data_IF_940119964955
#
_entry.id   IF_940119964955
#
_cell.length_a   1.000
_cell.length_b   1.000
_cell.length_c   1.000
_cell.angle_alpha   90.00
_cell.angle_beta   90.00
_cell.angle_gamma   90.00
#
_symmetry.space_group_name_H-M   'P 1'
#
loop_
_entity.id
_entity.type
_entity.pdbx_description
1 polymer ?
#
# COMPACT_ATOMS: atom_id res chain seq x y z
N UNK A 1 15.29 24.22 19.41
CA UNK A 1 15.41 22.65 18.97
C UNK A 1 14.50 22.91 17.68
N UNK A 2 15.53 22.50 16.66
CA UNK A 2 15.71 22.96 15.26
C UNK A 2 14.71 21.87 14.98
N UNK A 3 13.58 21.34 14.50
CA UNK A 3 13.25 20.60 13.86
C UNK A 3 13.62 20.68 12.17
N UNK A 4 13.94 19.41 11.82
CA UNK A 4 15.08 19.12 10.91
C UNK A 4 13.81 18.82 9.68
N UNK A 5 13.98 19.51 8.45
CA UNK A 5 13.56 19.27 7.50
C UNK A 5 13.75 17.61 6.71
N UNK A 6 14.43 16.61 7.34
CA UNK A 6 14.68 15.38 7.27
C UNK A 6 13.67 15.02 8.03
N UNK A 7 13.31 15.13 9.21
CA UNK A 7 12.18 14.26 9.30
C UNK A 7 10.69 14.33 9.00
N UNK A 8 10.35 16.49 8.20
CA UNK A 8 9.31 16.02 7.95
C UNK A 8 9.26 15.02 6.21
N UNK A 9 10.24 15.31 5.71
CA UNK A 9 10.74 14.04 4.19
C UNK A 9 10.07 12.83 4.49
N UNK A 10 10.64 12.11 5.78
CA UNK A 10 10.68 10.84 6.33
C UNK A 10 8.71 10.65 6.29
N UNK A 11 8.27 12.03 7.54
CA UNK A 11 6.84 11.59 7.85
C UNK A 11 5.96 11.71 6.55
N UNK A 12 6.38 12.73 5.49
CA UNK A 12 5.75 12.57 4.32
C UNK A 12 5.75 12.15 3.30
N UNK A 13 6.76 11.17 3.39
CA UNK A 13 7.40 9.68 2.48
C UNK A 13 6.39 8.43 3.19
N UNK A 14 6.66 8.07 4.09
CA UNK A 14 5.46 7.15 4.68
C UNK A 14 4.51 7.48 4.66
N UNK A 15 3.91 8.60 4.32
CA UNK A 15 1.78 8.73 4.23
C UNK A 15 2.28 8.23 3.00
N UNK A 16 2.83 8.77 1.90
CA UNK A 16 2.90 8.77 0.61
C UNK A 16 2.92 6.80 0.22
N UNK A 17 3.36 6.74 1.01
CA UNK A 17 3.52 5.12 0.79
C UNK A 17 3.01 4.18 1.32
N UNK A 18 1.98 4.50 2.30
CA UNK A 18 0.75 4.13 2.95
C UNK A 18 -0.30 4.45 1.89
N UNK A 19 -0.74 5.27 0.52
CA UNK A 19 -1.20 5.80 0.08
C UNK A 19 -0.80 4.87 -1.65
N UNK A 20 0.32 4.88 -1.52
CA UNK A 20 0.55 3.86 -2.73
C UNK A 20 0.35 2.37 -2.65
N UNK A 21 0.81 1.76 -1.35
CA UNK A 21 0.06 0.33 -1.21
C UNK A 21 -1.46 0.70 -1.14
N UNK A 22 -2.23 1.14 -1.13
CA UNK A 22 -3.54 1.17 -0.61
C UNK A 22 -4.14 1.20 -2.21
N UNK A 23 -3.73 2.44 -3.21
CA UNK A 23 -4.52 2.26 -4.20
C UNK A 23 -4.00 0.91 -5.51
N UNK A 24 -2.44 0.75 -5.37
CA UNK A 24 -2.35 -0.47 -5.78
C UNK A 24 -3.15 -2.04 -5.33
N UNK A 25 -3.23 -1.72 -4.37
CA UNK A 25 -4.12 -3.14 -3.69
C UNK A 25 -5.51 -2.86 -4.21
N UNK A 26 -6.24 -1.73 -4.07
CA UNK A 26 -7.40 -1.31 -4.12
C UNK A 26 -7.20 -1.63 -6.08
N UNK A 27 -6.50 -0.90 -6.83
CA UNK A 27 -6.75 -1.06 -8.20
C UNK A 27 -6.50 -2.75 -8.26
N UNK A 28 -5.95 -3.71 -8.06
CA UNK A 28 -6.04 -4.98 -8.28
C UNK A 28 -7.35 -5.26 -7.79
N UNK A 29 -8.15 -5.02 -7.12
CA UNK A 29 -9.60 -5.39 -6.25
C UNK A 29 -11.09 -4.93 -7.05
N UNK A 30 -10.25 -4.03 -7.70
CA UNK A 30 -11.39 -3.44 -8.78
C UNK A 30 -11.06 -4.21 -9.82
N UNK A 31 -10.43 -4.42 -10.57
CA UNK A 31 -10.03 -5.14 -11.34
C UNK A 31 -10.48 -6.86 -11.55
N UNK A 32 -10.47 -6.96 -9.75
CA UNK A 32 -11.44 -8.23 -9.78
C UNK A 32 -13.13 -8.38 -9.26
N UNK A 33 -13.63 -6.79 -9.52
CA UNK A 33 -14.90 -6.70 -9.76
C UNK A 33 -15.66 -6.14 -8.93
N UNK A 34 -14.85 -5.91 -7.86
CA UNK A 34 -15.33 -4.87 -6.31
C UNK A 34 -15.35 -3.82 -7.31
N UNK A 35 -16.45 -3.12 -6.02
CA UNK A 35 -16.64 -1.48 -6.88
C UNK A 35 -15.81 -0.70 -5.90
N UNK A 36 -15.67 0.81 -6.28
CA UNK A 36 -14.72 1.81 -5.38
C UNK A 36 -15.46 1.79 -4.16
N UNK A 37 -16.67 2.16 -4.41
CA UNK A 37 -17.39 2.04 -2.96
C UNK A 37 -17.30 0.77 -1.96
N UNK A 38 -17.58 0.00 -2.46
CA UNK A 38 -17.03 -1.28 -1.40
C UNK A 38 -15.59 -1.09 -1.08
N UNK A 39 -14.61 -0.87 -1.84
CA UNK A 39 -13.09 -0.67 -1.50
C UNK A 39 -13.39 0.29 -0.49
N UNK A 40 -14.26 1.14 -0.69
CA UNK A 40 -13.73 2.71 0.37
C UNK A 40 -14.63 2.13 1.87
N UNK A 41 -15.83 1.50 1.89
CA UNK A 41 -16.35 1.62 3.03
C UNK A 41 -15.67 0.27 3.66
N UNK A 42 -15.66 -1.10 2.98
CA UNK A 42 -14.72 -2.18 3.69
C UNK A 42 -13.60 -1.78 4.20
N UNK A 43 -12.79 -1.52 2.79
CA UNK A 43 -10.87 -1.25 3.38
C UNK A 43 -10.50 -0.06 3.77
N UNK A 44 -11.41 0.95 3.52
CA UNK A 44 -10.72 1.99 4.26
C UNK A 44 -9.38 2.37 3.72
N UNK A 45 -8.57 2.78 5.01
CA UNK A 45 -7.00 2.74 4.93
C UNK A 45 -6.52 1.54 5.52
N UNK A 46 -6.93 0.37 5.44
CA UNK A 46 -6.36 -0.61 6.22
C UNK A 46 -5.76 -1.63 5.42
N UNK A 47 -4.69 -1.15 5.50
CA UNK A 47 -3.74 -1.82 4.78
C UNK A 47 -3.62 -3.24 4.26
N UNK A 48 -3.36 -3.79 6.21
CA UNK A 48 -3.33 -5.43 6.04
C UNK A 48 -4.74 -6.06 5.69
N UNK A 49 -6.00 -5.70 5.66
CA UNK A 49 -7.36 -6.00 5.40
C UNK A 49 -7.01 -5.89 3.75
N UNK A 50 -6.57 -4.98 3.55
CA UNK A 50 -6.62 -4.99 1.78
C UNK A 50 -5.47 -6.05 1.11
N UNK A 51 -4.15 -6.16 1.75
CA UNK A 51 -3.31 -7.67 1.32
C UNK A 51 -4.23 -9.07 1.90
N UNK A 52 -5.03 -9.02 3.10
CA UNK A 52 -5.60 -10.20 3.20
C UNK A 52 -6.72 -10.32 1.85
N UNK A 53 -7.42 -9.08 1.65
CA UNK A 53 -8.36 -9.23 0.81
C UNK A 53 -7.50 -10.33 -0.45
N UNK A 54 -6.70 -9.33 -0.94
CA UNK A 54 -5.71 -9.74 -3.06
C UNK A 54 -5.15 -10.91 -2.40
N UNK A 55 -4.79 -11.69 -1.45
CA UNK A 55 -4.09 -12.89 -1.27
C UNK A 55 -5.61 -14.07 -1.36
N UNK A 56 -6.46 -13.51 -0.80
CA UNK A 56 -7.43 -14.49 -0.74
C UNK A 56 -7.97 -14.54 -2.28
N UNK A 57 -7.88 -13.40 -3.17
CA UNK A 57 -8.17 -13.82 -4.55
C UNK A 57 -6.96 -14.35 -5.46
N UNK A 58 -6.34 -14.92 -4.78
CA UNK A 58 -5.03 -15.23 -5.85
C UNK A 58 -4.36 -14.70 -6.36
N UNK A 59 -3.88 -13.47 -5.42
CA UNK A 59 -2.33 -12.66 -5.76
C UNK A 59 -1.29 -12.69 -5.45
N UNK A 60 -0.89 -13.31 -5.68
CA UNK A 60 0.58 -14.47 -5.49
C UNK A 60 1.57 -12.83 -5.67
N UNK A 61 1.76 -12.21 -6.26
CA UNK A 61 2.56 -11.48 -6.75
C UNK A 61 2.89 -10.42 -5.21
N UNK A 62 2.34 -10.56 -4.27
CA UNK A 62 3.06 -9.86 -2.77
C UNK A 62 4.53 -9.76 -2.89
N UNK A 63 5.63 -8.64 -2.74
CA UNK A 63 6.83 -8.52 -2.66
C UNK A 63 7.44 -9.42 -1.08
N UNK A 64 7.99 -9.66 -0.91
CA UNK A 64 8.11 -9.81 1.00
C UNK A 64 8.31 -8.38 1.37
N UNK A 65 8.37 -8.06 2.52
CA UNK A 65 8.17 -7.11 3.56
C UNK A 65 7.18 -6.02 3.34
N UNK A 66 6.31 -6.23 2.06
CA UNK A 66 4.80 -5.61 2.02
C UNK A 66 4.32 -5.94 3.34
N UNK A 67 4.35 -7.16 3.60
CA UNK A 67 3.57 -7.24 5.18
C UNK A 67 3.85 -6.81 6.53
N UNK A 68 5.10 -6.32 6.38
CA UNK A 68 6.03 -5.89 7.70
C UNK A 68 5.37 -4.33 7.67
N UNK A 69 5.67 -3.16 5.82
CA UNK A 69 5.22 -2.09 5.89
C UNK A 69 4.01 -2.11 6.48
N UNK A 70 2.96 -2.89 6.01
CA UNK A 70 1.60 -2.26 6.18
C UNK A 70 1.25 -2.48 7.33
N UNK A 71 2.07 -3.28 8.19
CA UNK A 71 1.61 -3.32 9.71
C UNK A 71 2.17 -2.46 10.85
N UNK A 72 3.21 -1.91 10.00
CA UNK A 72 3.62 -0.57 10.71
C UNK A 72 3.00 0.43 10.10
N UNK A 73 2.70 0.75 9.22
CA UNK A 73 2.05 1.95 8.31
C UNK A 73 0.46 1.43 8.74
N UNK A 74 -0.14 0.58 8.64
CA UNK A 74 -1.48 0.55 8.54
C UNK A 74 -2.17 1.41 9.40
N UNK A 75 -2.25 0.95 10.92
CA UNK A 75 -2.69 1.66 12.09
C UNK A 75 -2.63 3.21 12.24
N UNK A 76 -1.32 3.96 11.49
CA UNK A 76 -1.08 5.06 11.78
C UNK A 76 -1.46 5.80 10.02
N UNK A 77 -1.99 5.23 9.14
CA UNK A 77 -2.57 5.73 8.43
C UNK A 77 -4.06 5.55 8.39
N UNK A 78 -4.82 4.86 9.37
CA UNK A 78 -6.14 4.67 9.48
C UNK A 78 -6.33 5.51 10.05
N UNK A 79 -5.53 5.92 11.09
CA UNK A 79 -6.07 6.72 12.19
C UNK A 79 -5.52 8.56 12.04
N UNK A 80 -5.22 8.43 10.46
CA UNK A 80 -4.61 9.87 10.07
C UNK A 80 -3.33 10.67 10.65
N UNK A 81 -2.43 9.35 11.65
CA UNK A 81 -1.51 10.02 12.16
C UNK A 81 -0.13 10.05 11.41
N UNK A 82 -0.07 9.56 9.93
CA UNK A 82 0.81 9.82 9.14
C UNK A 82 0.81 11.29 8.45
N UNK A 83 -0.78 11.43 8.08
CA UNK A 83 -0.97 13.23 7.40
C UNK A 83 -0.60 14.20 8.30
N UNK A 84 -0.68 13.53 9.70
CA UNK A 84 -0.38 14.82 10.69
C UNK A 84 1.89 14.71 10.94
N UNK A 85 2.16 14.28 10.07
CA UNK A 85 3.72 14.42 9.97
C UNK A 85 4.29 13.21 11.32
N UNK A 86 3.52 12.45 11.56
CA UNK A 86 4.17 11.31 12.36
C UNK A 86 5.16 10.55 11.49
N UNK A 87 6.10 10.28 11.99
CA UNK A 87 7.24 9.28 11.08
C UNK A 87 7.19 7.98 11.83
N UNK A 88 7.22 7.50 11.24
CA UNK A 88 7.29 5.51 11.79
C UNK A 88 8.46 5.17 11.65
N UNK A 89 8.96 4.46 12.93
CA UNK A 89 10.14 3.41 12.78
C UNK A 89 10.08 2.50 11.49
N UNK A 90 10.27 2.59 10.33
CA UNK A 90 10.04 1.55 9.51
C UNK A 90 10.81 0.26 10.05
N UNK A 91 10.69 -0.91 9.54
CA UNK A 91 11.67 -2.21 9.92
C UNK A 91 12.72 -2.42 8.51
N UNK A 92 12.61 -1.49 7.52
CA UNK A 92 13.64 -1.39 6.20
C UNK A 92 13.71 -0.11 5.73
N UNK A 93 15.23 0.18 5.67
CA UNK A 93 16.12 1.10 5.07
C UNK A 93 14.73 2.06 4.03
N UNK A 94 14.55 3.16 4.14
CA UNK A 94 13.49 3.87 2.88
C UNK A 94 13.71 3.70 1.72
N UNK A 95 15.23 3.37 1.16
CA UNK A 95 15.15 2.72 0.13
C UNK A 95 14.64 1.39 -0.68
N UNK A 96 14.88 0.79 0.03
CA UNK A 96 14.41 -0.63 0.48
C UNK A 96 12.75 -0.67 0.02
N UNK A 97 12.07 0.14 1.16
CA UNK A 97 10.74 0.05 1.54
C UNK A 97 10.30 0.68 0.14
N UNK A 98 11.10 1.78 -0.58
CA UNK A 98 10.54 2.18 -1.82
C UNK A 98 10.80 1.30 -2.49
N UNK A 99 11.74 0.91 -2.86
CA UNK A 99 12.01 -0.84 -4.00
C UNK A 99 10.75 -1.87 -4.17
N UNK A 100 10.19 -2.22 -2.67
CA UNK A 100 9.58 -3.32 -2.40
C UNK A 100 7.84 -2.82 -2.91
N UNK A 101 7.41 -1.36 -2.69
CA UNK A 101 6.45 -0.45 -3.07
C UNK A 101 6.23 -0.49 -4.85
N UNK A 102 7.63 -0.35 -5.11
CA UNK A 102 7.63 -0.32 -6.78
C UNK A 102 7.53 -1.71 -7.35
N UNK A 103 7.95 -2.21 -6.54
CA UNK A 103 7.57 -3.73 -6.72
C UNK A 103 6.21 -4.55 -6.78
N UNK A 104 5.80 -4.10 -5.64
CA UNK A 104 4.18 -4.48 -5.58
C UNK A 104 3.65 -3.87 -6.81
N UNK A 105 3.28 -2.43 -6.95
CA UNK A 105 2.77 -1.93 -8.29
C UNK A 105 3.19 -2.52 -9.04
N UNK A 106 4.13 -2.95 -9.98
CA UNK A 106 4.51 -3.58 -11.15
C UNK A 106 4.02 -5.05 -10.87
N UNK A 107 3.97 -5.61 -9.74
CA UNK A 107 3.39 -7.00 -9.88
C UNK A 107 1.60 -6.68 -9.72
N UNK A 108 0.94 -5.67 -9.42
CA UNK A 108 -0.37 -5.49 -9.57
C UNK A 108 -0.66 -5.02 -11.26
N UNK A 109 0.41 -4.01 -11.48
CA UNK A 109 -0.12 -3.91 -12.88
C UNK A 109 -0.22 -5.10 -14.31
N UNK A 110 0.79 -6.05 -13.84
CA UNK A 110 1.26 -7.13 -14.51
C UNK A 110 -0.06 -8.08 -14.38
N UNK A 111 -0.68 -8.06 -13.07
CA UNK A 111 -1.72 -8.85 -12.89
C UNK A 111 -3.26 -8.49 -13.86
N UNK A 112 -3.17 -7.23 -13.59
CA UNK A 112 -4.52 -6.65 -14.16
C UNK A 112 -4.19 -6.67 -16.04
N UNK A 113 -2.66 -6.69 -16.60
CA UNK A 113 -2.50 -6.71 -17.78
C UNK A 113 -2.82 -8.15 -18.51
N UNK A 114 -2.78 -9.09 -17.77
CA UNK A 114 -2.55 -10.82 -18.08
C UNK A 114 -4.74 -11.30 -18.07
N UNK A 115 -4.76 -10.81 -17.64
CA UNK A 115 -6.54 -10.65 -17.51
C UNK A 115 -7.61 -9.94 -18.35
N UNK A 116 -6.70 -9.08 -19.43
CA UNK A 116 -7.60 -8.13 -19.98
C UNK A 116 -7.11 -8.86 -21.54
N UNK A 117 -6.61 -10.16 -21.62
CA UNK A 117 -5.97 -10.90 -22.83
C UNK A 117 -7.50 -11.85 -23.66
N UNK A 118 -8.14 -11.98 -22.52
CA UNK A 118 -9.05 -13.27 -22.51
C UNK A 118 -10.48 -13.14 -22.94
N UNK A 119 -10.93 -11.84 -23.48
CA UNK A 119 -12.22 -10.91 -24.32
C UNK A 119 -11.92 -10.43 -25.67
N UNK A 120 -11.57 -11.53 -26.23
CA UNK A 120 -11.49 -11.13 -27.67
C UNK A 120 -12.18 -12.37 -28.04
#
# INVERSE_FOLDING_TARGET
MAWTDDDRVGAQSAYHSAIAIELGLKAYLLHRGFSDDWTRVWLRHDLTKALRCVRMLGFEGVPDGITELATVLGPLYGSGALRTGIKPDLPLPPDVADQIICDLLSAVEAAIATNSGTDR
#
